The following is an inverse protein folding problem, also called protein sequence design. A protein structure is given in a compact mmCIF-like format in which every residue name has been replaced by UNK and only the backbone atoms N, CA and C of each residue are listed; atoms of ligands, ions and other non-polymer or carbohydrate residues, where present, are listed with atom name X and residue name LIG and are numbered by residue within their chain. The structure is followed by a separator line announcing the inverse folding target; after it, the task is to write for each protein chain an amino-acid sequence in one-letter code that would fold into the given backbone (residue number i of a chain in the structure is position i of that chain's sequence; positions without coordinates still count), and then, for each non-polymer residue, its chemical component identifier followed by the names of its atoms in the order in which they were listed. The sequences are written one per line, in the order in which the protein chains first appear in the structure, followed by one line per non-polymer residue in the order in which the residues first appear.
data_IF_254853874063
#
_entry.id   IF_254853874063
#
_cell.length_a   1.000
_cell.length_b   1.000
_cell.length_c   1.000
_cell.angle_alpha   90.00
_cell.angle_beta   90.00
_cell.angle_gamma   90.00
#
_symmetry.space_group_name_H-M   'P 1'
#
loop_
_entity.id
_entity.type
_entity.pdbx_description
1 polymer ?
#
# COMPACT_ATOMS: atom_id res chain seq x y z
N UNK A 1 3.17 -1.66 -4.80
CA UNK A 1 2.65 -1.48 -5.98
C UNK A 1 1.03 -0.92 -5.92
N UNK A 2 0.26 0.23 -6.18
CA UNK A 2 -0.48 1.14 -6.65
C UNK A 2 -1.55 -0.21 -7.77
N UNK A 3 -2.35 -0.79 -7.19
CA UNK A 3 -3.51 -1.50 -8.01
C UNK A 3 -4.07 -0.53 -8.95
N UNK A 4 -3.81 1.01 -8.80
CA UNK A 4 -4.71 1.93 -9.87
C UNK A 4 -4.13 2.35 -10.74
N UNK A 5 -4.53 2.15 -11.98
CA UNK A 5 -4.01 2.74 -13.21
C UNK A 5 -3.04 4.25 -13.32
N UNK A 6 -2.14 4.46 -12.87
CA UNK A 6 -1.81 5.94 -12.54
C UNK A 6 -2.01 6.71 -13.43
N UNK A 7 -1.74 6.12 -14.87
CA UNK A 7 -1.84 7.66 -16.01
C UNK A 7 -3.20 7.82 -16.45
N UNK A 8 -4.64 7.16 -15.78
CA UNK A 8 -6.28 7.06 -16.01
C UNK A 8 -6.58 8.18 -14.77
N UNK A 9 -5.75 7.98 -13.68
CA UNK A 9 -5.68 8.36 -12.20
C UNK A 9 -5.92 10.01 -12.81
N UNK A 10 -4.28 10.37 -13.02
CA UNK A 10 -3.92 11.87 -13.31
C UNK A 10 -4.76 12.58 -14.17
N UNK A 11 -5.44 11.89 -15.11
CA UNK A 11 -6.57 12.22 -15.63
C UNK A 11 -7.99 12.59 -15.61
N UNK A 12 -8.54 11.76 -14.43
CA UNK A 12 -9.43 11.54 -13.64
C UNK A 12 -9.97 12.55 -12.44
N UNK A 13 -11.23 12.81 -12.75
CA UNK A 13 -11.78 13.85 -11.59
C UNK A 13 -12.49 12.93 -10.06
N UNK A 14 -12.54 11.72 -10.58
CA UNK A 14 -12.92 10.56 -9.93
C UNK A 14 -12.00 10.57 -8.65
N UNK A 15 -12.58 10.97 -7.56
CA UNK A 15 -12.01 11.05 -6.51
C UNK A 15 -11.66 9.33 -5.59
N UNK A 16 -11.79 8.61 -6.04
CA UNK A 16 -12.10 6.92 -6.16
C UNK A 16 -10.55 6.64 -6.54
N UNK A 17 -10.02 6.99 -7.41
CA UNK A 17 -8.67 7.31 -8.21
C UNK A 17 -7.70 7.58 -7.75
N UNK A 18 -7.78 8.36 -6.76
CA UNK A 18 -7.16 9.45 -5.81
C UNK A 18 -5.84 8.63 -5.43
N UNK A 19 -4.55 8.84 -5.39
CA UNK A 19 -3.12 8.06 -4.81
C UNK A 19 -2.75 9.27 -4.52
N UNK A 20 -1.97 8.79 -3.34
CA UNK A 20 -0.43 9.48 -2.38
C UNK A 20 -0.22 8.79 -1.68
N UNK A 21 1.02 9.53 -1.63
CA UNK A 21 1.74 8.60 -0.44
C UNK A 21 2.46 9.66 0.66
N UNK A 22 2.03 9.67 1.84
CA UNK A 22 2.50 10.01 3.03
C UNK A 22 4.10 10.76 3.55
N UNK A 23 5.07 9.89 2.68
CA UNK A 23 5.84 9.97 3.05
C UNK A 23 6.15 11.29 2.28
N UNK A 24 6.20 11.57 1.34
CA UNK A 24 6.37 12.58 0.16
C UNK A 24 5.56 12.83 -0.79
N UNK A 25 4.51 14.26 -0.44
CA UNK A 25 3.51 14.92 -1.26
C UNK A 25 3.55 16.55 -0.99
N UNK A 26 3.49 16.68 -2.67
CA UNK A 26 3.87 18.11 -2.35
C UNK A 26 2.42 18.50 -3.33
N UNK A 27 2.29 19.67 -2.66
CA UNK A 27 1.02 20.86 -3.33
C UNK A 27 0.68 21.94 -3.53
N UNK A 28 0.39 22.84 -4.23
CA UNK A 28 0.13 24.07 -4.45
C UNK A 28 -0.42 24.73 -3.23
N UNK A 29 -0.10 25.42 -2.91
CA UNK A 29 -0.41 26.38 -1.25
C UNK A 29 -1.82 26.88 -1.72
N UNK A 30 -2.49 27.47 -2.52
CA UNK A 30 -3.62 27.71 -3.18
C UNK A 30 -4.60 26.66 -3.24
N UNK A 31 -4.45 25.58 -3.89
CA UNK A 31 -4.97 24.38 -4.24
C UNK A 31 -5.29 23.41 -2.49
N UNK A 32 -4.26 23.33 -1.76
CA UNK A 32 -4.50 23.21 -0.34
C UNK A 32 -5.16 24.25 0.53
N UNK A 33 -5.72 25.50 0.84
CA UNK A 33 -5.77 26.48 0.97
C UNK A 33 -7.60 26.34 0.65
N UNK A 34 -7.66 26.09 -0.17
CA UNK A 34 -9.45 25.70 -1.03
C UNK A 34 -9.62 24.73 -0.45
N UNK A 35 -8.92 23.70 0.49
CA UNK A 35 -9.72 22.57 0.98
C UNK A 35 -9.76 22.92 2.85
N UNK A 36 -9.03 24.01 2.84
CA UNK A 36 -9.39 24.19 4.12
C UNK A 36 -7.76 23.64 4.93
N UNK A 37 -6.62 23.66 4.23
CA UNK A 37 -5.46 23.30 5.03
C UNK A 37 -5.31 22.11 5.27
N UNK A 38 -3.89 21.56 5.63
CA UNK A 38 -3.61 20.12 6.33
C UNK A 38 -4.77 19.73 7.74
N UNK A 39 -5.53 20.32 8.48
CA UNK A 39 -5.89 20.49 9.43
C UNK A 39 -7.45 20.18 9.28
N UNK A 40 -7.65 20.06 8.18
CA UNK A 40 -9.55 19.29 7.48
C UNK A 40 -9.30 18.03 8.01
N UNK A 41 -8.27 17.33 7.49
CA UNK A 41 -8.13 15.96 7.14
C UNK A 41 -7.75 14.78 8.30
N UNK A 42 -6.88 15.76 9.49
CA UNK A 42 -6.09 15.46 10.22
C UNK A 42 -7.00 14.48 11.40
N UNK A 43 -7.64 14.17 11.54
CA UNK A 43 -8.85 13.50 11.65
C UNK A 43 -9.32 11.99 11.43
N UNK A 44 -8.25 11.61 9.66
CA UNK A 44 -8.79 10.92 9.10
C UNK A 44 -7.57 9.65 9.43
N UNK A 45 -7.87 8.01 9.63
CA UNK A 45 -6.77 7.18 9.17
C UNK A 45 -5.63 7.35 8.28
N UNK A 46 -6.37 7.51 7.03
CA UNK A 46 -5.81 7.69 5.72
C UNK A 46 -5.63 9.00 5.35
N UNK A 47 -4.78 10.09 6.02
CA UNK A 47 -4.78 11.85 6.03
C UNK A 47 -4.01 11.88 4.39
N UNK A 48 -3.37 11.30 3.85
CA UNK A 48 -2.71 11.27 2.91
C UNK A 48 -3.81 11.26 1.72
N UNK A 49 -4.53 10.10 1.27
CA UNK A 49 -5.35 9.83 1.19
C UNK A 49 -6.82 10.10 0.89
N UNK A 50 -6.93 10.59 2.03
CA UNK A 50 -8.17 11.54 2.41
C UNK A 50 -7.62 13.25 1.77
N UNK A 51 -6.70 13.53 1.87
CA UNK A 51 -6.52 14.75 1.50
C UNK A 51 -6.41 14.74 -0.08
N UNK A 52 -5.43 13.98 -1.05
CA UNK A 52 -5.24 14.09 -2.16
C UNK A 52 -7.31 13.53 -2.81
N UNK A 53 -8.09 12.51 -2.49
CA UNK A 53 -9.63 13.05 -2.40
C UNK A 53 -9.91 14.29 -2.33
N UNK A 54 -10.08 15.18 -1.39
CA UNK A 54 -10.32 15.92 -1.24
C UNK A 54 -9.96 17.54 -2.17
N UNK A 55 -8.33 17.23 -2.46
CA UNK A 55 -7.98 18.04 -3.77
C UNK A 55 -8.52 17.87 -4.97
N UNK A 56 -8.88 16.56 -5.10
CA UNK A 56 -9.20 16.41 -6.70
C UNK A 56 -11.03 16.62 -6.72
N UNK A 57 -11.52 16.62 -5.47
CA UNK A 57 -13.05 17.37 -5.09
C UNK A 57 -12.74 18.27 -5.97
N UNK A 58 -11.84 19.51 -5.27
CA UNK A 58 -12.00 20.90 -5.47
C UNK A 58 -11.76 21.33 -6.81
N UNK A 59 -11.27 20.37 -7.58
CA UNK A 59 -11.01 20.23 -9.46
C UNK A 59 -9.50 20.20 -9.17
N UNK A 60 -8.50 19.93 -8.23
CA UNK A 60 -6.86 20.15 -8.43
C UNK A 60 -6.62 18.81 -9.20
N UNK A 61 -5.55 19.02 -10.26
CA UNK A 61 -5.02 17.57 -11.00
C UNK A 61 -4.12 16.94 -10.27
N UNK A 62 -3.14 16.49 -9.86
CA UNK A 62 -2.45 15.57 -9.51
C UNK A 62 -1.72 14.32 -9.82
N UNK A 63 -0.27 13.98 -9.88
CA UNK A 63 -0.15 12.79 -10.82
C UNK A 63 0.90 12.45 -9.63
N UNK A 64 1.73 10.43 -10.16
CA UNK A 64 2.38 10.24 -9.24
C UNK A 64 3.68 10.24 -9.78
N UNK A 65 4.97 10.82 -9.76
CA UNK A 65 6.39 11.10 -9.80
C UNK A 65 7.21 9.47 -9.67
N UNK A 66 8.25 9.36 -10.13
CA UNK A 66 8.79 8.35 -10.24
C UNK A 66 10.39 9.20 -9.05
N UNK A 67 9.97 9.13 -7.22
CA UNK A 67 11.30 9.64 -6.58
C UNK A 67 11.91 8.82 -6.63
N UNK A 68 12.47 7.91 -6.81
CA UNK A 68 13.74 6.58 -6.21
C UNK A 68 14.85 6.84 -6.49
N UNK A 69 15.20 8.18 -7.32
CA UNK A 69 16.40 8.58 -7.16
C UNK A 69 16.62 9.94 -6.40
N UNK A 70 15.42 10.94 -5.59
CA UNK A 70 15.63 11.51 -5.21
C UNK A 70 15.71 11.48 -3.63
N UNK A 71 14.55 10.98 -3.02
CA UNK A 71 14.76 10.64 -2.01
C UNK A 71 14.73 8.85 -1.78
N UNK A 72 14.89 8.65 0.06
CA UNK A 72 15.07 7.66 0.88
C UNK A 72 14.00 7.70 1.80
N UNK A 73 13.23 6.54 2.30
CA UNK A 73 13.13 6.90 3.91
C UNK A 73 12.87 5.53 4.26
N UNK A 74 13.18 5.05 5.49
CA UNK A 74 13.19 4.27 6.48
C UNK A 74 11.72 4.47 7.64
N UNK A 75 10.74 3.89 7.13
CA UNK A 75 9.22 3.71 7.63
C UNK A 75 9.89 3.35 8.95
N UNK A 76 9.78 2.13 8.84
CA UNK A 76 9.85 1.64 9.99
C UNK A 76 10.99 0.97 10.64
N UNK A 77 11.93 0.87 11.88
CA UNK A 77 13.07 0.16 12.38
C UNK A 77 12.96 -1.53 12.20
N UNK A 78 12.27 -1.67 13.18
CA UNK A 78 11.81 -3.41 13.10
C UNK A 78 10.28 -3.77 13.09
N UNK A 79 10.06 -4.65 13.39
CA UNK A 79 8.68 -5.72 13.18
C UNK A 79 7.29 -4.62 14.12
N UNK A 80 7.89 -4.82 15.35
CA UNK A 80 7.00 -4.06 16.70
C UNK A 80 6.17 -2.77 15.95
N UNK A 81 7.18 -1.87 15.05
CA UNK A 81 6.84 -0.67 14.17
C UNK A 81 5.87 -1.31 13.13
N UNK A 82 6.45 -1.75 12.32
CA UNK A 82 5.71 -2.50 11.08
C UNK A 82 4.37 -2.53 11.72
N UNK A 83 4.05 -3.73 12.97
CA UNK A 83 2.78 -4.35 13.22
C UNK A 83 1.82 -3.22 13.83
N UNK A 84 2.63 -2.03 14.37
CA UNK A 84 1.72 -1.12 15.12
C UNK A 84 1.68 -0.14 13.91
N UNK A 85 2.13 0.58 12.98
CA UNK A 85 1.46 1.20 11.35
C UNK A 85 0.81 0.30 10.84
N UNK A 86 0.58 -0.72 10.36
CA UNK A 86 0.02 -1.15 9.17
C UNK A 86 -1.53 -1.71 10.36
N UNK A 87 -1.00 -2.22 11.70
CA UNK A 87 -2.34 -2.13 12.00
C UNK A 87 -3.30 -1.40 12.05
N UNK A 88 -3.15 0.09 12.26
CA UNK A 88 -4.06 1.06 12.46
C UNK A 88 -4.88 1.33 11.30
N UNK A 89 -4.41 0.74 9.98
CA UNK A 89 -4.93 1.26 8.43
C UNK A 89 -5.22 0.48 7.73
N UNK A 90 -4.89 -1.12 7.86
CA UNK A 90 -5.11 -2.04 6.87
C UNK A 90 -6.64 -2.13 7.00
N UNK A 91 -7.07 -2.57 8.24
CA UNK A 91 -8.18 -2.87 8.03
C UNK A 91 -9.46 -1.71 7.35
N UNK A 92 -9.07 -0.42 6.78
CA UNK A 92 -9.79 0.60 5.62
C UNK A 92 -9.14 0.35 4.64
N UNK A 93 -7.51 0.26 4.43
CA UNK A 93 -7.02 0.97 3.38
C UNK A 93 -7.64 -0.57 2.03
N UNK A 94 -8.29 -1.69 1.87
CA UNK A 94 -9.15 -2.54 1.16
C UNK A 94 -10.96 -2.22 0.71
N UNK A 95 -11.10 -1.12 1.39
CA UNK A 95 -12.64 -0.80 1.11
C UNK A 95 -13.27 -1.68 2.55
N UNK A 96 -13.00 -2.11 3.61
CA UNK A 96 -13.59 -3.24 4.54
C UNK A 96 -13.37 -4.24 4.42
N UNK A 97 -14.25 -5.32 5.01
CA UNK A 97 -14.39 -6.65 5.43
C UNK A 97 -14.01 -7.60 3.81
N UNK A 98 -15.15 -7.26 3.22
CA UNK A 98 -14.65 -8.13 1.59
C UNK A 98 -13.57 -7.59 0.36
N UNK A 99 -13.05 -6.50 0.58
CA UNK A 99 -11.57 -6.06 0.41
C UNK A 99 -10.64 -6.29 0.43
N UNK A 100 -11.14 -6.59 1.76
CA UNK A 100 -9.75 -7.31 2.76
C UNK A 100 -9.58 -9.00 2.72
N UNK A 101 -10.77 -9.46 2.66
CA UNK A 101 -10.74 -10.55 2.05
C UNK A 101 -10.37 -10.97 0.94
N UNK A 102 -10.79 -10.24 -0.30
CA UNK A 102 -10.37 -10.50 -1.90
C UNK A 102 -8.32 -10.04 -1.52
N UNK A 103 -8.00 -9.23 -0.94
CA UNK A 103 -6.48 -9.11 -0.88
C UNK A 103 -5.99 -10.32 -0.31
N UNK A 104 -6.51 -11.05 0.60
CA UNK A 104 -5.82 -12.03 1.04
C UNK A 104 -6.13 -12.98 0.52
N UNK A 105 -7.25 -13.55 -0.42
CA UNK A 105 -7.08 -14.68 -1.16
C UNK A 105 -5.84 -14.28 -2.70
N UNK A 106 -6.41 -13.17 -3.09
CA UNK A 106 -5.34 -12.67 -3.87
C UNK A 106 -3.97 -12.91 -3.84
N UNK A 107 -3.36 -12.40 -2.23
CA UNK A 107 -2.14 -12.48 -1.67
C UNK A 107 -1.55 -13.91 -1.48
N UNK A 108 -2.16 -14.94 -1.29
CA UNK A 108 -2.47 -15.83 -0.62
C UNK A 108 -2.26 -17.19 -2.18
N UNK A 109 -2.98 -16.74 -3.55
CA UNK A 109 -2.51 -17.01 -4.74
C UNK A 109 -1.51 -17.03 -5.30
N UNK A 110 -1.28 -15.92 -5.07
CA UNK A 110 0.00 -15.14 -6.39
C UNK A 110 1.24 -15.35 -5.08
N UNK A 111 1.22 -15.54 -4.14
CA UNK A 111 2.43 -15.37 -3.19
C UNK A 111 3.07 -16.51 -2.54
N UNK A 112 1.95 -17.64 -1.99
CA UNK A 112 1.85 -18.72 -0.48
C UNK A 112 1.53 -19.65 -1.93
N UNK A 113 0.54 -20.06 -2.42
CA UNK A 113 -0.16 -21.31 -2.76
C UNK A 113 1.26 -21.63 -4.08
N UNK A 114 1.61 -20.78 -4.90
CA UNK A 114 2.58 -21.51 -5.72
C UNK A 114 3.79 -22.16 -5.26
N UNK A 115 4.30 -22.18 -3.91
CA UNK A 115 5.65 -22.74 -3.50
C UNK A 115 4.89 -23.82 -2.96
N UNK A 116 3.54 -23.20 -2.09
CA UNK A 116 2.86 -24.76 -1.46
C UNK A 116 2.73 -25.78 -2.80
N UNK A 117 2.22 -25.62 -3.55
CA UNK A 117 2.22 -26.54 -5.17
C UNK A 117 3.32 -27.09 -5.42
N UNK A 118 4.52 -26.20 -5.28
CA UNK A 118 5.69 -26.54 -5.68
C UNK A 118 6.15 -27.56 -4.89
N UNK A 119 5.92 -27.33 -3.52
CA UNK A 119 6.76 -28.85 -2.38
C UNK A 119 5.59 -29.84 -1.94
N UNK A 120 4.75 -29.80 -3.12
CA UNK A 120 3.98 -30.96 -3.15
C UNK A 120 3.90 -31.90 -4.24
N UNK A 121 4.89 -31.12 -5.11
CA UNK A 121 5.30 -32.18 -6.07
C UNK A 121 4.82 -31.84 -7.89
N UNK A 122 3.93 -30.70 -7.57
CA UNK A 122 3.38 -30.01 -8.62
C UNK A 122 4.32 -29.27 -9.33
N UNK A 123 4.64 -29.38 -10.64
CA UNK A 123 5.87 -28.57 -11.27
C UNK A 123 5.52 -27.07 -11.60
N UNK A 124 4.11 -26.96 -12.19
CA UNK A 124 3.30 -25.67 -12.47
C UNK A 124 3.55 -24.70 -11.09
N UNK A 125 3.47 -25.26 -9.59
CA UNK A 125 3.76 -24.63 -8.86
C UNK A 125 5.33 -23.63 -9.00
N UNK A 126 6.11 -24.54 -9.22
CA UNK A 126 7.93 -23.58 -9.50
C UNK A 126 7.50 -22.83 -10.78
N UNK A 127 6.99 -23.20 -11.86
CA UNK A 127 7.07 -22.25 -12.92
C UNK A 127 5.88 -20.91 -12.26
N UNK A 128 5.22 -21.11 -11.78
CA UNK A 128 4.15 -19.87 -11.63
C UNK A 128 5.01 -19.46 -10.00
N UNK A 129 5.99 -19.44 -9.39
CA UNK A 129 6.90 -18.91 -8.28
C UNK A 129 7.97 -18.13 -9.42
N UNK A 130 8.34 -18.75 -10.48
CA UNK A 130 9.57 -17.88 -11.11
C UNK A 130 8.91 -16.75 -11.64
N UNK A 131 7.77 -16.83 -12.47
CA UNK A 131 7.45 -15.74 -12.90
C UNK A 131 7.23 -14.29 -11.56
N UNK A 132 6.50 -14.84 -10.47
CA UNK A 132 6.25 -13.74 -9.27
C UNK A 132 8.01 -13.37 -9.10
N UNK A 133 8.75 -14.35 -9.14
CA UNK A 133 10.17 -13.70 -8.61
C UNK A 133 10.53 -12.60 -10.00
N UNK A 134 10.59 -12.97 -11.18
CA UNK A 134 11.08 -12.51 -12.19
C UNK A 134 10.38 -10.77 -12.51
N UNK A 135 9.03 -10.81 -12.16
CA UNK A 135 8.10 -9.70 -12.23
C UNK A 135 8.55 -8.52 -10.99
N UNK A 136 8.95 -9.44 -9.38
CA UNK A 136 9.70 -8.75 -7.98
C UNK A 136 11.04 -8.12 -8.82
N UNK A 137 11.68 -9.26 -9.32
CA UNK A 137 13.34 -9.01 -9.83
C UNK A 137 13.19 -7.49 -10.43
N UNK A 138 12.56 -7.30 -11.84
CA UNK A 138 12.11 -6.26 -12.61
C UNK A 138 12.00 -5.40 -12.05
N UNK A 139 10.95 -5.09 -11.04
CA UNK A 139 10.24 -4.09 -10.35
C UNK A 139 11.07 -3.37 -8.91
N UNK A 140 12.37 -4.86 -8.33
CA UNK A 140 12.90 -4.16 -7.65
C UNK A 140 14.57 -3.41 -8.15
N UNK A 141 14.84 -3.37 -9.52
CA UNK A 141 15.59 -2.87 -10.47
C UNK A 141 15.44 -1.29 -11.25
N UNK A 142 13.52 -1.60 -11.36
CA UNK A 142 13.23 0.07 -11.84
C UNK A 142 13.20 0.89 -10.26
N UNK A 143 12.86 0.14 -8.74
CA UNK A 143 12.70 0.93 -8.08
C UNK A 143 14.53 0.85 -7.03
N UNK A 144 15.56 0.66 -8.14
CA UNK A 144 16.80 0.39 -7.40
C UNK A 144 16.43 0.22 -5.50
N UNK A 145 15.52 -1.11 -5.53
CA UNK A 145 15.60 -1.99 -4.81
C UNK A 145 16.48 -2.84 -4.40
N UNK A 146 16.46 -3.62 -3.43
CA UNK A 146 17.47 -5.10 -3.26
C UNK A 146 16.90 -6.11 -3.79
N UNK A 147 17.47 -6.71 -5.10
CA UNK A 147 16.83 -7.57 -6.18
C UNK A 147 17.04 -9.13 -5.15
N UNK A 148 17.83 -9.71 -4.14
CA UNK A 148 17.60 -11.16 -3.35
C UNK A 148 16.59 -11.14 -2.85
N UNK A 149 15.66 -9.52 -2.58
CA UNK A 149 14.22 -9.88 -1.48
C UNK A 149 12.94 -10.03 -2.25
N UNK A 150 13.02 -10.47 -3.63
CA UNK A 150 12.26 -10.96 -4.76
C UNK A 150 12.19 -12.32 -4.89
N UNK A 151 13.40 -13.26 -4.22
CA UNK A 151 12.91 -14.25 -3.95
C UNK A 151 11.81 -14.87 -1.98
N UNK A 152 12.29 -13.46 -1.45
CA UNK A 152 11.70 -13.50 -0.23
C UNK A 152 9.33 -13.33 -0.27
N UNK A 153 9.45 -13.24 -1.46
CA UNK A 153 8.66 -12.81 -2.10
C UNK A 153 7.11 -13.38 -1.08
N UNK A 154 7.58 -14.52 -0.64
CA UNK A 154 6.18 -16.10 -0.41
C UNK A 154 6.60 -15.57 0.79
N UNK A 155 7.21 -14.91 1.97
CA UNK A 155 7.11 -14.48 2.95
C UNK A 155 6.44 -13.41 3.20
N UNK A 156 6.71 -12.05 2.57
CA UNK A 156 6.35 -11.15 2.16
C UNK A 156 4.43 -11.06 2.43
N UNK A 157 4.24 -12.11 1.50
CA UNK A 157 2.60 -11.81 1.15
C UNK A 157 2.36 -12.37 2.66
N UNK A 158 2.51 -13.65 3.27
CA UNK A 158 2.03 -14.30 4.42
C UNK A 158 2.24 -13.07 5.80
N UNK A 159 3.25 -12.72 5.65
CA UNK A 159 3.66 -11.28 6.83
C UNK A 159 2.26 -10.47 6.17
N UNK A 160 2.34 -10.11 5.29
CA UNK A 160 1.04 -8.86 4.72
C UNK A 160 -0.32 -9.49 4.99
N UNK A 161 -0.38 -10.77 4.89
CA UNK A 161 -2.03 -11.22 5.09
C UNK A 161 -2.37 -11.48 6.42
N UNK A 162 -1.32 -11.85 7.35
CA UNK A 162 -1.21 -11.62 9.13
C UNK A 162 -1.06 -10.06 9.39
N UNK A 163 -0.59 -9.62 8.84
CA UNK A 163 -1.01 -7.85 9.22
C UNK A 163 -2.43 -7.34 9.05
N UNK A 164 -3.05 -7.71 8.03
CA UNK A 164 -4.61 -7.75 7.37
C UNK A 164 -5.47 -8.31 8.83
N UNK A 165 -5.27 -9.18 8.77
CA UNK A 165 -6.09 -10.14 9.90
C UNK A 165 -5.87 -9.56 11.39
N UNK A 166 -4.40 -9.16 11.97
CA UNK A 166 -3.79 -8.21 13.31
C UNK A 166 -4.69 -6.89 13.12
N UNK A 167 -4.27 -6.22 11.81
CA UNK A 167 -5.75 -5.20 11.81
C UNK A 167 -7.08 -4.81 12.07
N UNK A 168 -7.80 -6.07 11.62
CA UNK A 168 -8.99 -6.14 11.74
C UNK A 168 -9.11 -6.13 12.93
N UNK A 169 -8.55 -7.38 14.00
CA UNK A 169 -8.57 -8.03 15.35
C UNK A 169 -8.35 -6.86 16.32
N UNK A 170 -7.58 -5.91 16.03
CA UNK A 170 -6.79 -4.82 16.76
C UNK A 170 -7.44 -3.65 16.51
N UNK A 171 -8.30 -3.21 15.89
CA UNK A 171 -9.45 -2.16 15.23
C UNK A 171 -9.84 -1.79 16.58
N UNK A 172 -10.17 -0.70 16.89
CA UNK A 172 -10.30 0.64 17.69
C UNK A 172 -9.80 0.50 19.12
N UNK A 173 -8.73 -0.56 18.83
CA UNK A 173 -7.74 -0.50 20.42
C UNK A 173 -6.15 -0.45 20.06
N UNK A 174 -5.91 0.13 18.90
CA UNK A 174 -4.41 0.65 18.08
C UNK A 174 -4.74 2.54 18.36
N UNK A 175 -3.47 2.59 19.35
CA UNK A 175 -3.60 4.04 19.57
C UNK A 175 -2.45 4.44 18.96
N UNK A 176 -2.34 5.61 18.07
CA UNK A 176 -1.53 6.05 17.20
C UNK A 176 -0.69 7.58 17.67
N UNK A 177 0.43 7.57 17.86
CA UNK A 177 1.06 8.82 18.29
C UNK A 177 -0.31 9.77 19.68
N UNK A 178 -0.42 8.54 20.19
CA UNK A 178 -1.74 9.34 21.11
C UNK A 178 -2.93 9.52 21.06
N UNK A 179 -3.75 9.04 19.67
CA UNK A 179 -5.16 9.18 19.23
C UNK A 179 -5.34 7.73 19.58
N UNK A 180 -6.41 7.10 19.91
CA UNK A 180 -7.61 5.90 19.72
C UNK A 180 -8.17 6.16 18.49
N UNK A 181 -7.91 5.30 17.35
CA UNK A 181 -8.13 5.27 16.07
C UNK A 181 -9.52 4.20 16.12
#
# INVERSE_FOLDING_TARGET
MSTVPLRIAEKSSRTSLGVANGQFFLVKNNALDQIGGFSSNAAHVLDDMELARALIASGAKGGVADGSSLAQTRMYKNFAEIKAGYGKSLWKAFGGKTGSFGAIVFLFLIGVAPVIAWFTGNPLGFVAYEFVVITRVLSAVRSRGRIIDSVLHPISCAILIYLIIYSWRARGVVAWKGRTL
#
